data_IF_953220604713
#
_entry.id   IF_953220604713
#
_cell.length_a   1.000
_cell.length_b   1.000
_cell.length_c   1.000
_cell.angle_alpha   90.00
_cell.angle_beta   90.00
_cell.angle_gamma   90.00
#
_symmetry.space_group_name_H-M   'P 1'
#
loop_
_entity.id
_entity.type
_entity.pdbx_description
1 polymer ?
#
# COMPACT_ATOMS: atom_id res chain seq x y z
N UNK A 1 -30.95 -42.66 -63.35
CA UNK A 1 -29.87 -43.24 -62.47
C UNK A 1 -29.14 -42.23 -61.89
N UNK A 2 -27.96 -41.47 -62.78
CA UNK A 2 -26.67 -40.75 -62.79
C UNK A 2 -27.38 -38.96 -62.31
N UNK A 3 -28.38 -38.92 -62.13
CA UNK A 3 -29.19 -38.06 -61.81
C UNK A 3 -29.26 -37.50 -60.08
N UNK A 4 -29.97 -38.82 -59.98
CA UNK A 4 -30.18 -39.09 -58.30
C UNK A 4 -28.57 -39.16 -57.57
N UNK A 5 -28.14 -40.21 -58.12
CA UNK A 5 -26.40 -40.21 -57.29
C UNK A 5 -25.94 -38.59 -56.92
N UNK A 6 -25.42 -38.07 -58.53
CA UNK A 6 -25.45 -36.42 -58.11
C UNK A 6 -26.14 -35.73 -57.11
N UNK A 7 -27.78 -35.76 -57.04
CA UNK A 7 -28.07 -35.00 -56.20
C UNK A 7 -28.00 -35.98 -54.51
N UNK A 8 -27.43 -37.23 -54.24
CA UNK A 8 -27.39 -37.74 -53.22
C UNK A 8 -25.90 -37.28 -52.67
N UNK A 9 -24.82 -37.50 -53.57
CA UNK A 9 -23.41 -36.61 -53.10
C UNK A 9 -23.38 -35.15 -52.93
N UNK A 10 -24.32 -34.41 -53.44
CA UNK A 10 -24.28 -33.09 -53.55
C UNK A 10 -24.87 -32.45 -52.35
N UNK A 11 -26.17 -33.30 -51.85
CA UNK A 11 -26.64 -33.37 -50.08
C UNK A 11 -25.67 -33.83 -49.22
N UNK A 12 -24.78 -34.54 -49.84
CA UNK A 12 -24.14 -35.32 -48.62
C UNK A 12 -22.53 -34.75 -48.09
N UNK A 13 -22.48 -33.46 -49.19
CA UNK A 13 -21.41 -32.40 -49.64
C UNK A 13 -21.63 -31.25 -48.34
N UNK A 14 -22.85 -30.73 -49.13
CA UNK A 14 -23.87 -29.30 -48.60
C UNK A 14 -23.37 -30.15 -46.81
N UNK A 15 -24.00 -31.19 -46.19
CA UNK A 15 -24.40 -31.47 -45.04
C UNK A 15 -23.01 -31.71 -44.06
N UNK A 16 -22.08 -32.15 -45.07
CA UNK A 16 -20.77 -32.27 -44.64
C UNK A 16 -20.11 -30.61 -44.36
N UNK A 17 -19.77 -29.84 -45.35
CA UNK A 17 -19.60 -28.56 -45.38
C UNK A 17 -19.97 -27.66 -44.00
N UNK A 18 -21.46 -27.75 -43.85
CA UNK A 18 -22.28 -27.39 -43.06
C UNK A 18 -21.92 -27.33 -41.40
N UNK A 19 -21.28 -28.90 -41.30
CA UNK A 19 -20.93 -29.42 -39.70
C UNK A 19 -19.39 -28.91 -39.73
N UNK A 20 -18.64 -28.58 -40.87
CA UNK A 20 -17.38 -28.36 -40.40
C UNK A 20 -17.46 -26.46 -40.48
N UNK A 21 -17.97 -25.88 -41.31
CA UNK A 21 -18.21 -24.79 -40.94
C UNK A 21 -18.64 -24.50 -39.54
N UNK A 22 -20.01 -25.39 -38.65
CA UNK A 22 -20.29 -24.86 -37.86
C UNK A 22 -19.17 -25.06 -36.64
N UNK A 23 -18.56 -26.13 -36.94
CA UNK A 23 -17.18 -26.77 -36.03
C UNK A 23 -15.86 -25.46 -36.02
N UNK A 24 -15.93 -24.91 -37.03
CA UNK A 24 -14.91 -24.00 -37.02
C UNK A 24 -15.69 -22.45 -36.19
N UNK A 25 -16.87 -21.85 -36.82
CA UNK A 25 -16.76 -21.03 -35.77
C UNK A 25 -17.08 -21.12 -34.20
N UNK A 26 -17.61 -22.52 -34.05
CA UNK A 26 -17.77 -22.94 -32.68
C UNK A 26 -16.10 -22.86 -31.55
N UNK A 27 -14.95 -23.14 -32.73
CA UNK A 27 -13.45 -23.18 -32.88
C UNK A 27 -12.90 -21.55 -32.22
N UNK A 28 -13.27 -20.97 -33.48
CA UNK A 28 -13.46 -19.57 -33.19
C UNK A 28 -13.85 -18.28 -32.40
N UNK A 29 -14.82 -18.84 -31.87
CA UNK A 29 -15.96 -18.19 -30.66
C UNK A 29 -15.47 -18.60 -29.33
N UNK A 30 -14.54 -19.81 -29.09
CA UNK A 30 -14.14 -20.50 -28.08
C UNK A 30 -12.57 -19.90 -28.01
N UNK A 31 -11.58 -19.42 -29.05
CA UNK A 31 -10.31 -18.75 -29.20
C UNK A 31 -10.44 -17.60 -29.02
N UNK A 32 -11.58 -16.94 -29.35
CA UNK A 32 -11.80 -15.76 -28.53
C UNK A 32 -12.56 -14.94 -27.03
N UNK A 33 -12.74 -16.10 -27.11
CA UNK A 33 -13.62 -16.06 -25.46
C UNK A 33 -12.50 -16.57 -24.50
N UNK A 34 -11.35 -17.25 -24.49
CA UNK A 34 -10.42 -17.89 -23.96
C UNK A 34 -9.70 -16.40 -23.54
N UNK A 35 -9.04 -15.42 -24.54
CA UNK A 35 -8.12 -14.70 -23.51
C UNK A 35 -9.21 -13.50 -22.75
N UNK A 36 -9.91 -13.52 -23.16
CA UNK A 36 -11.07 -12.58 -21.94
C UNK A 36 -11.53 -13.30 -20.65
N UNK A 37 -11.68 -14.62 -21.40
CA UNK A 37 -11.68 -14.87 -19.42
C UNK A 37 -10.20 -14.90 -18.72
N UNK A 38 -9.37 -15.32 -19.28
CA UNK A 38 -7.58 -14.81 -18.86
C UNK A 38 -7.49 -13.02 -18.47
N UNK A 39 -8.00 -12.40 -19.04
CA UNK A 39 -8.28 -10.95 -18.47
C UNK A 39 -8.71 -10.73 -17.74
N UNK A 40 -9.82 -10.77 -17.27
CA UNK A 40 -10.93 -11.20 -16.36
C UNK A 40 -10.72 -11.89 -15.28
N UNK A 41 -10.22 -12.94 -14.83
CA UNK A 41 -9.30 -13.50 -13.87
C UNK A 41 -7.57 -12.36 -13.85
N UNK A 42 -7.58 -12.54 -14.36
CA UNK A 42 -6.02 -11.38 -13.86
C UNK A 42 -6.40 -10.03 -13.13
N UNK A 43 -7.35 -9.46 -13.76
CA UNK A 43 -7.91 -8.01 -12.81
C UNK A 43 -8.56 -8.48 -11.52
N UNK A 44 -9.26 -9.71 -11.66
CA UNK A 44 -10.39 -9.70 -10.59
C UNK A 44 -9.19 -10.03 -9.29
N UNK A 45 -7.59 -10.63 -9.70
CA UNK A 45 -6.76 -10.80 -8.50
C UNK A 45 -5.76 -9.65 -8.64
N UNK A 46 -5.90 -8.84 -9.68
CA UNK A 46 -5.65 -7.32 -8.85
C UNK A 46 -5.74 -6.88 -8.54
N UNK A 47 -7.53 -6.75 -8.78
CA UNK A 47 -8.47 -6.10 -7.53
C UNK A 47 -8.07 -6.49 -5.98
N UNK A 48 -8.65 -7.81 -6.50
CA UNK A 48 -8.26 -8.55 -4.50
C UNK A 48 -7.40 -8.17 -3.78
N UNK A 49 -5.68 -8.53 -4.54
CA UNK A 49 -4.54 -8.25 -4.30
C UNK A 49 -4.19 -6.39 -3.61
N UNK A 50 -5.14 -5.65 -4.34
CA UNK A 50 -5.05 -4.90 -3.98
C UNK A 50 -6.15 -4.11 -3.11
N UNK A 51 -6.63 -4.88 -2.80
CA UNK A 51 -7.79 -4.88 -1.36
C UNK A 51 -7.02 -5.56 -0.12
N UNK A 52 -6.48 -6.66 -0.55
CA UNK A 52 -5.90 -7.45 0.47
C UNK A 52 -4.31 -6.30 1.00
N UNK A 53 -3.98 -5.60 0.06
CA UNK A 53 -2.63 -4.77 0.80
C UNK A 53 -3.06 -3.16 0.65
N UNK A 54 -4.04 -2.86 0.59
CA UNK A 54 -5.20 -1.94 1.18
C UNK A 54 -5.50 -2.04 2.67
N UNK A 55 -6.11 -3.50 3.06
CA UNK A 55 -6.28 -3.73 4.58
C UNK A 55 -5.46 -4.39 5.21
N UNK A 56 -3.93 -4.64 4.90
CA UNK A 56 -2.57 -4.71 5.61
C UNK A 56 -1.87 -3.34 5.66
N UNK A 57 -2.13 -2.60 5.19
CA UNK A 57 -2.17 -1.22 5.44
C UNK A 57 -2.28 -0.33 6.34
N UNK A 58 -4.16 -0.71 6.49
CA UNK A 58 -4.67 0.21 7.39
C UNK A 58 -4.34 -0.63 8.87
N UNK A 59 -4.33 -1.66 8.54
CA UNK A 59 -4.16 -2.30 10.20
C UNK A 59 -2.68 -1.88 10.70
N UNK A 60 -1.30 -1.86 9.64
CA UNK A 60 -0.61 -1.73 10.31
C UNK A 60 -0.09 -0.42 10.47
N UNK A 61 -1.15 0.56 9.94
CA UNK A 61 -1.02 1.91 10.40
C UNK A 61 -1.66 2.43 11.80
N UNK A 62 -2.78 1.37 12.26
CA UNK A 62 -3.47 1.29 13.20
C UNK A 62 -2.49 0.46 14.54
N UNK A 63 -1.42 -0.15 13.67
CA UNK A 63 -0.60 -0.35 14.94
C UNK A 63 0.48 0.19 15.51
N UNK A 64 0.71 1.25 14.42
CA UNK A 64 1.89 1.91 14.38
C UNK A 64 1.52 3.20 15.34
N UNK A 65 0.13 3.56 15.34
CA UNK A 65 0.09 5.00 15.96
C UNK A 65 -0.62 4.49 17.33
N UNK A 66 -0.92 3.09 17.36
CA UNK A 66 -1.32 2.33 19.21
C UNK A 66 0.13 2.23 19.62
N UNK A 67 0.84 1.71 19.00
CA UNK A 67 2.43 1.65 19.63
C UNK A 67 2.53 2.94 20.48
N UNK A 68 2.71 3.87 18.95
CA UNK A 68 3.48 5.28 19.64
C UNK A 68 2.63 6.15 20.83
N UNK A 69 1.48 5.94 20.82
CA UNK A 69 0.52 6.51 22.01
C UNK A 69 0.93 5.85 23.10
N UNK A 70 1.13 4.58 22.98
CA UNK A 70 1.56 3.73 24.14
C UNK A 70 2.74 3.65 24.73
N UNK A 71 3.97 4.27 23.52
CA UNK A 71 5.21 4.99 24.33
C UNK A 71 5.09 6.49 24.79
N UNK A 72 4.01 7.11 24.49
CA UNK A 72 4.32 8.79 24.88
C UNK A 72 3.46 8.65 25.89
N UNK A 73 2.62 8.04 26.66
CA UNK A 73 2.65 7.39 28.07
C UNK A 73 3.78 7.44 28.67
N UNK A 74 4.51 6.27 28.85
CA UNK A 74 5.51 6.66 30.12
C UNK A 74 6.50 7.63 29.94
N UNK A 75 6.67 8.22 28.79
CA UNK A 75 7.58 8.95 28.50
C UNK A 75 7.32 10.32 29.31
N UNK A 76 6.17 10.29 29.20
CA UNK A 76 5.28 11.85 29.72
C UNK A 76 5.23 11.45 31.25
N UNK A 77 4.78 10.20 31.99
CA UNK A 77 5.26 9.97 33.19
C UNK A 77 6.80 10.16 33.75
N UNK A 78 7.86 10.08 33.21
CA UNK A 78 9.25 10.17 33.00
C UNK A 78 9.27 12.00 33.24
N UNK A 79 8.53 12.92 32.11
CA UNK A 79 8.62 13.72 32.30
C UNK A 79 8.18 14.79 33.48
N UNK A 80 7.14 14.03 33.55
CA UNK A 80 6.60 14.56 35.04
C UNK A 80 6.77 14.43 35.98
N UNK A 81 7.49 12.97 36.49
CA UNK A 81 8.41 13.15 37.69
C UNK A 81 9.89 13.76 37.61
N UNK A 82 10.46 13.96 36.70
CA UNK A 82 11.71 14.53 36.40
C UNK A 82 11.46 15.94 36.86
N UNK A 83 10.33 16.73 36.30
CA UNK A 83 9.70 17.97 36.89
C UNK A 83 9.65 18.63 37.93
N UNK A 84 8.94 17.18 38.91
CA UNK A 84 8.20 17.28 40.09
C UNK A 84 9.51 17.42 40.92
N UNK A 85 10.58 16.33 40.64
CA UNK A 85 11.78 16.36 41.41
C UNK A 85 12.57 17.16 41.21
N UNK A 86 12.71 18.18 40.10
CA UNK A 86 13.24 19.37 39.97
C UNK A 86 12.73 20.70 40.85
N UNK A 87 11.09 20.71 40.86
CA UNK A 87 10.26 21.23 42.19
C UNK A 87 10.50 21.06 43.51
N UNK A 88 10.31 20.22 44.07
CA UNK A 88 10.45 19.90 45.11
C UNK A 88 11.55 19.67 45.77
N UNK A 89 12.26 18.80 44.95
CA UNK A 89 14.55 18.96 45.70
C UNK A 89 15.23 19.69 44.61
N UNK A 90 14.94 20.64 43.82
CA UNK A 90 15.64 20.98 42.74
C UNK A 90 17.10 21.72 43.84
N UNK A 91 16.83 22.49 45.05
CA UNK A 91 17.87 23.16 45.56
C UNK A 91 18.53 22.52 46.61
N UNK A 92 17.90 21.11 46.87
CA UNK A 92 18.88 20.06 47.68
C UNK A 92 19.38 19.01 46.43
N UNK A 93 19.81 19.30 45.18
CA UNK A 93 20.31 18.38 44.44
C UNK A 93 21.35 19.30 44.16
N UNK A 94 22.62 18.39 44.01
CA UNK A 94 24.16 18.59 43.53
C UNK A 94 24.09 19.43 42.13
N UNK A 95 25.12 19.77 41.67
CA UNK A 95 25.44 20.13 40.22
C UNK A 95 25.50 19.06 39.21
N UNK A 96 25.84 18.39 40.10
CA UNK A 96 25.65 16.81 39.10
C UNK A 96 24.28 16.11 39.06
N UNK A 97 23.69 15.94 39.98
CA UNK A 97 22.32 16.02 40.27
C UNK A 97 21.31 16.45 39.34
N UNK A 98 21.60 17.87 38.90
CA UNK A 98 21.02 19.18 37.95
C UNK A 98 21.27 18.57 36.61
N UNK A 99 22.62 18.08 36.24
CA UNK A 99 22.92 17.42 35.48
C UNK A 99 22.53 15.89 35.30
N UNK A 100 22.03 15.71 35.65
CA UNK A 100 21.46 13.84 35.58
C UNK A 100 19.70 14.32 35.21
N UNK A 101 19.26 15.56 35.87
CA UNK A 101 18.00 15.78 35.54
C UNK A 101 18.03 16.19 34.03
N UNK A 102 19.07 17.20 33.84
CA UNK A 102 18.77 17.71 32.01
C UNK A 102 19.14 17.23 31.57
N UNK A 103 20.13 15.82 31.33
CA UNK A 103 19.99 14.53 30.42
C UNK A 103 18.93 13.47 30.20
N UNK A 104 18.16 13.56 31.25
CA UNK A 104 16.94 12.39 31.77
C UNK A 104 16.06 13.02 30.61
N UNK A 105 15.63 14.90 30.95
CA UNK A 105 14.74 15.20 30.37
C UNK A 105 15.28 15.56 28.72
N UNK A 106 15.99 15.66 28.67
CA UNK A 106 16.59 16.22 27.10
C UNK A 106 16.41 14.54 26.16
N UNK A 107 16.60 13.63 26.89
CA UNK A 107 16.46 11.77 26.26
C UNK A 107 15.58 11.73 25.90
N UNK A 108 14.31 12.38 27.23
CA UNK A 108 12.75 12.04 27.17
C UNK A 108 12.24 12.81 25.70
N UNK A 109 12.65 14.01 25.71
CA UNK A 109 12.39 14.58 24.36
C UNK A 109 12.95 14.14 22.99
N UNK A 110 14.38 13.69 22.92
CA UNK A 110 14.76 13.28 21.84
C UNK A 110 13.73 11.82 21.07
N UNK A 111 13.35 11.04 22.35
CA UNK A 111 12.76 10.08 22.38
C UNK A 111 11.34 10.16 21.81
N UNK A 112 10.90 11.14 22.32
CA UNK A 112 9.32 11.89 21.87
C UNK A 112 9.57 11.70 20.44
N UNK A 113 11.03 12.72 19.90
CA UNK A 113 10.47 13.16 18.92
C UNK A 113 11.31 12.18 17.37
N UNK A 114 11.96 10.68 17.91
CA UNK A 114 12.14 10.06 17.36
C UNK A 114 10.64 8.95 16.91
N UNK A 115 10.34 9.04 17.75
CA UNK A 115 8.71 8.38 17.89
C UNK A 115 8.30 8.86 16.69
N UNK A 116 8.06 10.47 16.39
CA UNK A 116 6.87 11.04 15.60
C UNK A 116 7.74 11.02 14.34
N UNK A 117 8.88 10.70 13.80
CA UNK A 117 10.18 10.79 12.70
C UNK A 117 9.88 9.49 12.18
N UNK A 118 9.64 8.79 13.39
CA UNK A 118 9.69 6.94 12.91
C UNK A 118 8.08 6.79 12.46
N UNK A 119 6.88 6.95 13.00
CA UNK A 119 5.96 7.27 12.46
C UNK A 119 5.23 8.07 10.93
N UNK A 120 6.36 8.83 10.76
CA UNK A 120 6.02 10.06 9.88
C UNK A 120 6.66 9.26 8.71
N UNK A 121 7.72 8.63 9.01
CA UNK A 121 8.62 7.78 7.75
C UNK A 121 7.56 6.51 7.27
N UNK A 122 7.01 5.50 8.43
CA UNK A 122 6.11 4.70 8.37
C UNK A 122 5.72 5.33 7.44
N UNK A 123 4.73 6.45 7.43
CA UNK A 123 3.87 6.83 6.62
C UNK A 123 3.73 6.97 5.42
N UNK A 124 5.39 7.58 4.84
CA UNK A 124 5.60 8.34 3.58
C UNK A 124 6.22 7.12 2.62
N UNK A 125 6.82 5.93 3.65
CA UNK A 125 7.14 4.27 2.41
C UNK A 125 5.50 3.88 1.90
N UNK A 126 4.57 4.30 2.44
CA UNK A 126 3.12 3.57 2.22
C UNK A 126 2.61 4.48 0.95
N UNK A 127 2.68 5.90 0.62
CA UNK A 127 1.91 6.45 -0.05
C UNK A 127 2.17 6.23 -1.54
N UNK A 128 1.18 6.03 -2.27
CA UNK A 128 1.59 5.95 -3.89
C UNK A 128 2.34 6.92 -3.97
N UNK A 129 3.43 7.34 -4.54
CA UNK A 129 4.08 8.22 -5.62
C UNK A 129 2.92 8.89 -6.47
N UNK A 130 2.51 9.92 -6.30
CA UNK A 130 1.48 10.86 -7.30
C UNK A 130 2.50 11.03 -8.22
N UNK A 131 3.18 10.84 -9.24
CA UNK A 131 3.94 11.25 -10.64
C UNK A 131 2.96 12.27 -11.42
N UNK A 132 3.47 13.50 -11.70
CA UNK A 132 2.72 15.03 -12.18
C UNK A 132 4.58 15.48 -12.49
N UNK A 133 4.19 16.47 -13.29
CA UNK A 133 5.04 17.45 -13.93
C UNK A 133 5.21 17.97 -12.98
N UNK A 134 6.82 18.77 -12.42
CA UNK A 134 6.92 19.37 -11.18
C UNK A 134 8.21 20.51 -11.76
N UNK A 135 8.06 21.94 -11.20
CA UNK A 135 8.87 22.87 -11.61
C UNK A 135 9.92 22.80 -10.53
N UNK A 136 10.99 22.37 -10.85
CA UNK A 136 12.41 22.87 -10.19
C UNK A 136 13.08 23.79 -9.88
N UNK A 137 12.68 24.25 -10.82
CA UNK A 137 13.29 26.01 -10.73
C UNK A 137 12.30 26.59 -9.11
N UNK A 138 11.09 26.48 -9.55
CA UNK A 138 10.39 26.86 -8.37
C UNK A 138 10.49 26.58 -6.98
N UNK A 139 10.34 24.77 -7.17
CA UNK A 139 11.02 24.35 -5.44
C UNK A 139 12.78 24.80 -5.49
N UNK A 140 13.39 24.68 -5.90
CA UNK A 140 15.25 25.08 -5.63
C UNK A 140 14.65 26.42 -5.19
N UNK A 141 14.02 27.53 -5.93
CA UNK A 141 13.74 28.79 -5.08
C UNK A 141 13.31 29.03 -3.55
N UNK A 142 12.33 27.77 -3.33
CA UNK A 142 11.36 27.78 -1.78
C UNK A 142 12.48 27.42 -1.10
N UNK A 143 13.29 26.07 -1.25
CA UNK A 143 14.44 25.36 -0.44
C UNK A 143 15.58 26.96 -0.13
N UNK A 144 16.36 27.55 -1.26
CA UNK A 144 16.80 28.42 -0.83
C UNK A 144 16.55 29.61 -0.72
N UNK A 145 15.53 29.99 -0.05
CA UNK A 145 15.05 31.12 0.44
C UNK A 145 14.66 30.86 1.86
N UNK A 146 14.98 29.97 2.35
CA UNK A 146 14.51 29.42 3.44
C UNK A 146 15.83 29.37 4.30
#
# INVERSE_FOLDING_TARGET
MLGAVLAWLGRRQVVTLAGESEALLERARAQADAPRASEARLEARVVQRTQELTLANQELESFSDSVSHDLRAPLRAVDGFSLALQEEDGARLSEEGHEHLRRLRAAVVRMGQLIDDLLRLSRISRIEPRHAPVDLSALASVVAGS
#
